data_IF_467738294353
#
_entry.id   IF_467738294353
#
_cell.length_a   1.000
_cell.length_b   1.000
_cell.length_c   1.000
_cell.angle_alpha   90.00
_cell.angle_beta   90.00
_cell.angle_gamma   90.00
#
_symmetry.space_group_name_H-M   'P 1'
#
loop_
_entity.id
_entity.type
_entity.pdbx_description
1 polymer ?
#
# COMPACT_ATOMS: atom_id res chain seq x y z
N UNK A 1 1.31 -4.16 29.42
CA UNK A 1 2.56 -3.78 27.89
C UNK A 1 1.61 -4.42 27.03
N UNK A 2 1.18 -3.53 25.73
CA UNK A 2 1.17 -3.95 24.51
C UNK A 2 2.21 -4.93 24.26
N UNK A 3 1.82 -6.33 23.73
CA UNK A 3 2.86 -7.02 23.16
C UNK A 3 3.65 -6.54 21.76
N UNK A 4 2.45 -5.57 20.99
CA UNK A 4 3.03 -4.84 20.06
C UNK A 4 3.75 -3.70 20.14
N UNK A 5 3.57 -3.17 21.23
CA UNK A 5 4.43 -1.63 21.54
C UNK A 5 5.65 -2.25 22.20
N UNK A 6 5.76 -3.30 22.57
CA UNK A 6 6.66 -3.89 23.50
C UNK A 6 7.99 -4.31 22.17
N UNK A 7 8.16 -4.70 20.73
CA UNK A 7 8.20 -5.12 19.54
C UNK A 7 8.74 -3.78 19.37
N UNK A 8 7.97 -2.79 18.80
CA UNK A 8 8.20 -1.32 18.14
C UNK A 8 9.26 -0.62 19.18
N UNK A 9 9.18 -0.43 20.78
CA UNK A 9 10.10 0.07 21.75
C UNK A 9 11.39 -0.77 21.84
N UNK A 10 11.62 -1.99 21.64
CA UNK A 10 12.58 -3.11 21.62
C UNK A 10 13.62 -2.66 20.34
N UNK A 11 13.29 -1.61 19.32
CA UNK A 11 14.24 -0.94 18.66
C UNK A 11 14.25 -1.78 17.58
N UNK A 12 13.13 -2.96 16.94
CA UNK A 12 12.99 -4.17 16.04
C UNK A 12 13.30 -3.56 14.80
N UNK A 13 13.11 -2.45 14.32
CA UNK A 13 13.08 -2.00 12.89
C UNK A 13 14.22 -1.11 12.20
N UNK A 14 15.14 -1.18 12.87
CA UNK A 14 16.29 -0.68 12.60
C UNK A 14 17.23 -1.85 11.66
N UNK A 15 16.73 -2.91 12.82
CA UNK A 15 17.44 -4.33 12.24
C UNK A 15 16.46 -4.90 11.63
N UNK A 16 15.18 -5.33 11.42
CA UNK A 16 14.69 -5.29 10.32
C UNK A 16 14.97 -4.80 9.08
N UNK A 17 15.16 -3.52 8.95
CA UNK A 17 16.03 -2.76 7.58
C UNK A 17 16.96 -3.03 7.37
N UNK A 18 17.69 -3.44 8.49
CA UNK A 18 19.28 -4.27 7.49
C UNK A 18 19.17 -5.28 7.02
N UNK A 19 17.90 -5.96 7.50
CA UNK A 19 18.03 -7.33 6.80
C UNK A 19 16.93 -7.24 5.34
N UNK A 20 16.62 -6.16 5.17
CA UNK A 20 15.49 -6.01 4.16
C UNK A 20 16.12 -5.59 2.80
N UNK A 21 17.54 -4.84 3.31
CA UNK A 21 18.22 -4.90 2.54
C UNK A 21 19.42 -5.86 1.52
N UNK A 22 19.81 -7.02 2.61
CA UNK A 22 20.36 -8.13 1.82
C UNK A 22 19.87 -8.25 0.57
N UNK A 23 20.75 -8.58 -0.09
CA UNK A 23 20.82 -9.36 -1.42
C UNK A 23 19.93 -11.31 -1.48
N UNK A 24 20.33 -11.42 -0.23
CA UNK A 24 19.88 -12.88 0.08
C UNK A 24 18.54 -13.29 0.10
N UNK A 25 17.75 -13.31 -0.89
CA UNK A 25 16.47 -13.24 -0.46
C UNK A 25 15.62 -14.71 0.44
N UNK A 26 16.81 -15.39 0.99
CA UNK A 26 16.12 -16.41 2.49
C UNK A 26 16.69 -15.63 3.50
N UNK A 27 17.24 -14.27 3.82
CA UNK A 27 17.01 -13.40 4.40
C UNK A 27 15.99 -12.25 4.73
N UNK A 28 16.17 -11.48 3.23
CA UNK A 28 15.09 -9.91 2.93
C UNK A 28 13.74 -10.69 3.06
N UNK A 29 13.73 -12.14 2.64
CA UNK A 29 11.71 -12.81 2.52
C UNK A 29 11.12 -12.96 3.92
N UNK A 30 11.89 -13.41 4.93
CA UNK A 30 11.37 -13.51 6.51
C UNK A 30 11.42 -12.05 7.21
N UNK A 31 12.61 -11.73 6.98
CA UNK A 31 12.45 -9.88 7.56
C UNK A 31 11.30 -9.38 7.49
N UNK A 32 11.13 -9.35 5.90
CA UNK A 32 9.74 -8.87 5.24
C UNK A 32 8.56 -9.03 5.35
N UNK A 33 8.57 -10.51 5.67
CA UNK A 33 6.92 -10.87 6.41
C UNK A 33 7.18 -10.56 8.17
N UNK A 34 7.98 -10.56 8.46
CA UNK A 34 8.26 -10.01 10.47
C UNK A 34 7.78 -8.94 10.27
N UNK A 35 7.83 -7.49 9.21
CA UNK A 35 7.80 -6.41 9.05
C UNK A 35 6.00 -6.89 9.06
N UNK A 36 5.62 -7.14 7.69
CA UNK A 36 3.84 -7.18 7.64
C UNK A 36 3.33 -7.85 8.55
N UNK A 37 3.79 -8.40 9.31
CA UNK A 37 3.35 -9.52 10.65
C UNK A 37 2.99 -7.98 11.83
N UNK A 38 4.07 -7.60 12.14
CA UNK A 38 4.26 -6.80 12.88
C UNK A 38 3.15 -5.98 12.49
N UNK A 39 2.96 -5.03 10.97
CA UNK A 39 2.07 -4.17 10.44
C UNK A 39 0.69 -4.51 10.62
N UNK A 40 0.14 -5.89 10.82
CA UNK A 40 -0.89 -6.28 10.53
C UNK A 40 -1.87 -6.59 11.88
N UNK A 41 -0.62 -6.03 13.04
CA UNK A 41 -1.07 -5.71 14.45
C UNK A 41 -1.31 -4.93 14.90
N UNK A 42 -0.58 -4.02 14.74
CA UNK A 42 -0.81 -2.27 14.64
C UNK A 42 -1.79 -1.31 14.58
N UNK A 43 -2.32 -0.71 15.66
CA UNK A 43 -3.16 0.66 15.12
C UNK A 43 -2.36 2.00 13.85
N UNK A 44 -3.28 2.84 13.90
CA UNK A 44 -3.02 4.40 13.71
C UNK A 44 -1.69 5.11 14.01
N UNK A 45 -2.25 4.84 15.85
CA UNK A 45 -0.52 5.55 16.20
C UNK A 45 0.46 4.68 16.38
N UNK A 46 0.46 3.20 15.98
CA UNK A 46 1.64 2.88 15.86
C UNK A 46 2.54 2.52 14.36
N UNK A 47 1.82 3.32 13.72
CA UNK A 47 1.79 3.10 12.66
C UNK A 47 2.70 4.40 12.51
N UNK A 48 2.39 5.29 13.24
CA UNK A 48 3.46 6.14 12.88
C UNK A 48 4.80 6.14 13.29
N UNK A 49 4.76 5.22 14.06
CA UNK A 49 6.55 4.88 14.67
C UNK A 49 6.96 4.02 13.98
N UNK A 50 6.37 2.96 13.01
CA UNK A 50 6.92 2.48 11.84
C UNK A 50 7.15 3.52 10.35
N UNK A 51 6.31 5.03 10.78
CA UNK A 51 6.70 5.65 9.57
C UNK A 51 7.84 6.18 10.01
N UNK A 52 8.20 6.32 11.19
CA UNK A 52 9.24 7.28 11.66
C UNK A 52 10.41 6.19 11.87
N UNK A 53 10.26 5.34 11.98
CA UNK A 53 11.34 4.39 11.79
C UNK A 53 11.99 3.88 10.28
N UNK A 54 11.60 4.49 9.17
CA UNK A 54 11.57 4.59 8.35
C UNK A 54 11.67 3.51 6.85
N UNK A 55 10.35 2.96 7.42
CA UNK A 55 10.51 1.44 7.09
C UNK A 55 10.08 1.22 5.46
N UNK A 56 9.18 2.58 5.20
CA UNK A 56 8.42 2.57 3.79
C UNK A 56 9.30 2.75 2.92
N UNK A 57 10.29 3.91 3.47
CA UNK A 57 10.73 3.85 1.58
C UNK A 57 11.55 2.69 1.22
N UNK A 58 11.95 1.38 1.86
CA UNK A 58 12.74 0.65 1.72
C UNK A 58 11.51 -0.46 1.15
N UNK A 59 10.30 -0.82 1.44
CA UNK A 59 9.16 -1.28 1.06
C UNK A 59 8.91 -0.94 -0.50
N UNK A 60 8.66 0.10 -0.99
CA UNK A 60 8.51 0.79 -2.24
C UNK A 60 9.47 -0.55 -3.63
N UNK A 61 10.30 0.15 -2.83
CA UNK A 61 11.37 -0.63 -4.24
C UNK A 61 11.19 -2.51 -4.44
N UNK A 62 10.66 -2.97 -3.62
CA UNK A 62 10.41 -4.53 -3.18
C UNK A 62 8.73 -4.97 -4.04
N UNK A 63 8.15 -3.83 -4.00
CA UNK A 63 6.72 -3.78 -4.89
C UNK A 63 6.75 -4.38 -6.36
N UNK A 64 8.17 -4.09 -6.69
CA UNK A 64 8.39 -4.52 -8.26
C UNK A 64 9.09 -5.97 -8.40
N UNK A 65 10.02 -6.06 -7.03
CA UNK A 65 10.86 -7.35 -6.62
C UNK A 65 10.00 -9.00 -6.64
N UNK A 66 10.24 -9.44 -8.04
CA UNK A 66 9.51 -11.05 -7.71
C UNK A 66 9.26 -11.96 -6.83
N UNK A 67 10.24 -11.83 -5.64
CA UNK A 67 10.09 -12.36 -4.37
C UNK A 67 9.86 -11.55 -3.52
N UNK A 68 9.24 -10.64 -3.61
CA UNK A 68 9.19 -9.91 -2.26
C UNK A 68 7.37 -8.70 -2.60
N UNK A 69 6.70 -8.92 -3.87
CA UNK A 69 5.84 -8.12 -3.77
C UNK A 69 4.72 -8.11 -3.62
N UNK A 70 4.31 -9.67 -2.81
CA UNK A 70 3.16 -9.94 -2.63
C UNK A 70 3.49 -9.51 -1.15
N UNK A 71 4.37 -9.90 0.03
CA UNK A 71 4.78 -9.56 1.69
C UNK A 71 4.42 -7.55 1.15
N UNK A 72 5.14 -6.81 -0.14
CA UNK A 72 5.18 -6.00 0.53
C UNK A 72 4.25 -5.15 0.00
N UNK A 73 3.21 -5.80 -0.56
CA UNK A 73 2.21 -5.25 -1.13
C UNK A 73 0.99 -4.75 -0.16
N UNK A 74 0.98 -6.64 1.23
CA UNK A 74 0.44 -6.42 2.37
C UNK A 74 0.82 -5.69 3.24
N UNK A 75 1.92 -4.88 3.30
CA UNK A 75 2.61 -3.82 4.00
C UNK A 75 2.05 -2.82 3.93
N UNK A 76 1.87 -1.97 2.87
CA UNK A 76 0.75 -0.99 1.64
C UNK A 76 -0.51 -1.29 2.24
N UNK A 77 -0.95 -2.69 2.10
CA UNK A 77 -2.63 -2.63 2.59
C UNK A 77 -2.81 -2.15 4.24
N UNK A 78 -1.71 -2.97 4.58
CA UNK A 78 -2.10 -2.71 5.92
C UNK A 78 -1.99 -1.36 6.63
N UNK A 79 -1.28 -0.60 6.22
CA UNK A 79 -1.56 1.28 6.22
C UNK A 79 -2.16 2.11 5.36
N UNK A 80 -2.48 1.50 4.18
CA UNK A 80 -3.89 2.34 3.70
C UNK A 80 -5.24 2.23 4.68
N UNK A 81 -5.35 0.58 4.81
CA UNK A 81 -6.54 0.18 5.72
C UNK A 81 -6.65 0.82 7.10
N UNK A 82 -5.87 1.13 8.02
CA UNK A 82 -5.53 1.25 9.26
C UNK A 82 -5.18 2.79 9.67
N UNK A 83 -4.35 3.18 8.81
CA UNK A 83 -3.36 4.47 8.99
C UNK A 83 -4.55 5.45 8.72
N UNK A 84 -4.05 6.66 9.34
CA UNK A 84 -4.88 8.26 9.02
C UNK A 84 -4.61 8.69 7.78
N UNK A 85 -5.75 9.79 7.43
CA UNK A 85 -5.29 10.74 6.44
C UNK A 85 -3.78 11.18 5.93
N UNK A 86 -3.50 11.59 6.82
CA UNK A 86 -2.20 11.76 6.88
C UNK A 86 -0.60 11.11 6.84
N UNK A 87 -1.17 9.59 7.51
CA UNK A 87 -0.58 8.75 7.02
C UNK A 87 -0.50 7.64 5.79
N UNK A 88 -1.52 8.17 4.76
CA UNK A 88 -1.67 7.77 3.70
C UNK A 88 -1.35 8.89 2.58
N UNK A 89 -1.18 9.85 2.69
CA UNK A 89 -0.53 10.71 2.01
C UNK A 89 0.90 10.69 2.32
N UNK A 90 1.13 10.79 3.36
CA UNK A 90 3.22 10.21 3.39
C UNK A 90 3.37 9.39 2.40
N UNK A 91 2.47 7.94 2.74
CA UNK A 91 2.70 7.09 1.69
C UNK A 91 2.86 7.36 -0.36
N UNK A 92 1.89 8.19 -0.15
CA UNK A 92 1.66 8.92 -1.65
C UNK A 92 2.49 9.48 -2.33
N UNK A 93 2.90 10.67 -1.07
CA UNK A 93 4.05 11.43 -1.11
C UNK A 93 5.53 10.74 -1.70
N UNK A 94 5.97 9.41 -0.75
CA UNK A 94 6.77 8.29 -1.43
C UNK A 94 6.97 8.07 -2.71
N UNK A 95 5.08 7.94 -3.34
CA UNK A 95 5.49 7.29 -4.67
C UNK A 95 4.88 6.08 -4.82
N UNK A 96 4.26 5.81 -3.94
CA UNK A 96 3.83 4.16 -3.98
C UNK A 96 2.58 3.71 -4.97
N UNK A 97 2.28 4.98 -5.48
CA UNK A 97 0.90 4.75 -6.15
C UNK A 97 1.38 3.79 -7.41
N UNK A 98 2.08 3.91 -8.04
CA UNK A 98 2.75 4.01 -8.90
C UNK A 98 3.05 2.33 -9.43
N UNK A 99 4.23 1.60 -8.44
CA UNK A 99 3.91 0.56 -8.01
C UNK A 99 2.58 -0.60 -7.39
N UNK A 100 1.83 0.35 -7.38
CA UNK A 100 0.26 -0.62 -6.63
C UNK A 100 -0.22 -0.70 -7.83
N UNK A 101 -0.28 0.49 -9.11
CA UNK A 101 -0.92 0.29 -10.29
C UNK A 101 -0.07 -0.76 -10.75
N UNK A 102 1.00 -0.71 -10.94
CA UNK A 102 1.49 -1.71 -11.79
C UNK A 102 1.65 -3.33 -11.52
N UNK A 103 0.98 -3.68 -10.20
CA UNK A 103 0.61 -4.75 -9.75
C UNK A 103 -0.61 -5.40 -9.66
N UNK A 104 -1.40 -4.59 -10.70
CA UNK A 104 -2.52 -4.88 -10.39
C UNK A 104 -3.02 -5.25 -12.40
N UNK A 105 -1.90 -5.86 -13.51
CA UNK A 105 -2.02 -6.45 -14.04
C UNK A 105 -0.93 -8.16 -14.19
N UNK A 106 -1.07 -8.10 -12.71
CA UNK A 106 -0.23 -9.78 -12.74
C UNK A 106 -1.31 -10.55 -12.53
N UNK A 107 -2.07 -11.07 -13.58
CA UNK A 107 -3.13 -12.36 -13.77
C UNK A 107 -3.13 -13.49 -12.71
N UNK A 108 -2.22 -13.86 -11.92
CA UNK A 108 -2.51 -15.07 -11.00
C UNK A 108 -1.97 -14.69 -10.04
N UNK A 109 -2.22 -13.48 -9.89
CA UNK A 109 -1.94 -12.91 -8.13
C UNK A 109 -2.82 -12.36 -7.72
N UNK A 110 -3.96 -13.29 -7.45
CA UNK A 110 -5.60 -12.80 -7.21
C UNK A 110 -5.74 -11.94 -5.97
N UNK A 111 -5.05 -12.42 -4.86
CA UNK A 111 -4.68 -11.75 -3.96
C UNK A 111 -4.04 -10.42 -3.37
N UNK A 112 -2.89 -10.13 -4.44
CA UNK A 112 -2.35 -8.96 -4.34
C UNK A 112 -3.06 -7.99 -5.29
N UNK A 113 -3.81 -8.28 -6.39
CA UNK A 113 -4.56 -7.50 -6.88
C UNK A 113 -5.66 -6.94 -6.09
N UNK A 114 -6.31 -7.83 -5.54
CA UNK A 114 -7.71 -6.99 -4.37
C UNK A 114 -6.81 -6.44 -3.53
N UNK A 115 -5.66 -6.43 -2.63
CA UNK A 115 -5.37 -5.84 -1.92
C UNK A 115 -4.56 -4.32 -1.97
N UNK A 116 -4.36 -4.39 -3.37
CA UNK A 116 -3.90 -3.40 -4.46
C UNK A 116 -5.03 -2.35 -4.68
N UNK A 117 -6.34 -3.05 -5.11
CA UNK A 117 -7.37 -2.50 -5.73
C UNK A 117 -7.95 -1.84 -3.88
N UNK A 118 -7.64 -2.29 -3.05
CA UNK A 118 -8.43 -1.67 -1.95
C UNK A 118 -7.89 -0.58 -1.17
N UNK A 119 -5.99 -1.15 -1.39
CA UNK A 119 -5.18 0.07 -0.92
C UNK A 119 -5.26 1.62 -1.91
N UNK A 120 -5.52 1.58 -2.90
CA UNK A 120 -5.69 2.01 -3.86
C UNK A 120 -7.32 3.02 -3.86
N UNK A 121 -8.41 2.18 -3.61
CA UNK A 121 -9.57 3.17 -3.10
C UNK A 121 -9.42 3.78 -1.58
N UNK A 122 -8.93 3.27 -0.73
CA UNK A 122 -8.77 4.27 0.30
C UNK A 122 -7.58 5.17 0.03
N UNK A 123 -6.76 5.18 -0.79
CA UNK A 123 -6.18 6.46 -1.20
C UNK A 123 -7.06 7.52 -1.99
N UNK A 124 -7.71 6.25 -2.51
CA UNK A 124 -8.70 7.44 -3.74
C UNK A 124 -9.96 8.16 -2.70
N UNK A 125 -10.06 7.54 -1.44
CA UNK A 125 -11.19 8.01 -0.71
C UNK A 125 -10.54 9.79 0.43
N UNK A 126 -8.88 9.22 1.01
CA UNK A 126 -8.59 10.50 1.21
C UNK A 126 -8.46 11.48 0.28
N UNK A 127 -8.17 11.21 -1.24
CA UNK A 127 -8.20 12.29 -2.15
C UNK A 127 -9.49 13.38 -2.17
N UNK A 128 -10.51 12.34 -2.06
CA UNK A 128 -12.17 13.28 -1.80
C UNK A 128 -12.08 13.74 -0.59
N UNK A 129 -11.84 13.24 0.36
CA UNK A 129 -11.79 14.28 1.87
C UNK A 129 -11.25 15.43 1.95
N UNK A 130 -10.11 15.12 1.20
CA UNK A 130 -9.01 16.58 0.77
C UNK A 130 -9.23 17.69 0.13
N UNK A 131 -10.20 16.87 -1.32
CA UNK A 131 -10.72 18.15 -2.30
C UNK A 131 -12.11 18.75 -1.26
N UNK A 132 -12.57 18.12 -0.66
CA UNK A 132 -13.70 18.66 0.50
C UNK A 132 -12.95 19.90 1.93
N UNK A 133 -11.81 19.74 1.81
CA UNK A 133 -11.32 20.67 2.60
C UNK A 133 -10.37 21.95 2.11
N UNK A 134 -10.52 22.29 0.86
CA UNK A 134 -10.03 23.42 0.47
C UNK A 134 -8.64 23.65 -0.21
N UNK A 135 -8.70 24.36 -1.75
CA UNK A 135 -7.62 25.09 -2.33
C UNK A 135 -7.22 24.17 -3.69
N UNK A 136 -7.65 23.32 -3.72
CA UNK A 136 -7.16 22.30 -4.97
C UNK A 136 -8.55 22.91 -6.32
N UNK A 137 -8.02 22.98 -6.81
CA UNK A 137 -8.96 22.61 -8.22
C UNK A 137 -10.13 21.78 -7.71
N UNK A 138 -11.24 21.74 -7.92
CA UNK A 138 -11.81 20.38 -7.50
C UNK A 138 -12.36 18.76 -7.46
N UNK A 139 -10.92 18.87 -7.39
CA UNK A 139 -10.37 17.68 -7.90
C UNK A 139 -9.62 16.61 -7.65
N UNK A 140 -9.52 15.17 -7.26
CA UNK A 140 -8.80 14.59 -6.32
C UNK A 140 -7.79 14.71 -7.42
N UNK A 141 -6.71 14.71 -6.12
CA UNK A 141 -5.23 15.27 -6.65
C UNK A 141 -4.63 13.36 -6.90
N UNK A 142 -5.34 12.69 -6.29
CA UNK A 142 -4.63 11.11 -6.07
C UNK A 142 -5.55 10.53 -7.56
N UNK A 143 -6.73 10.80 -7.65
CA UNK A 143 -7.16 10.03 -8.47
C UNK A 143 -6.08 10.60 -9.89
N UNK A 144 -5.85 11.89 -9.82
CA UNK A 144 -5.08 12.33 -11.25
C UNK A 144 -3.62 11.34 -10.85
N UNK A 145 -3.27 11.28 -9.80
CA UNK A 145 -1.42 10.35 -9.75
C UNK A 145 -2.00 9.07 -9.97
N UNK A 146 -2.86 8.83 -9.43
CA UNK A 146 -3.19 6.92 -10.81
C UNK A 146 -3.48 7.07 -12.02
N UNK A 147 -4.40 8.19 -12.83
CA UNK A 147 -4.22 8.30 -14.05
C UNK A 147 -2.75 8.65 -15.05
N UNK A 148 -1.78 9.26 -13.85
CA UNK A 148 -0.72 9.57 -14.69
C UNK A 148 0.15 8.33 -14.57
N UNK A 149 -0.27 7.33 -13.82
CA UNK A 149 0.66 6.30 -13.66
C UNK A 149 -0.20 4.90 -14.12
N UNK A 150 -1.01 5.54 -15.40
CA UNK A 150 -2.01 4.18 -16.28
C UNK A 150 -2.84 3.61 -15.12
N UNK A 151 -3.05 3.97 -14.32
CA UNK A 151 -3.72 2.98 -12.93
C UNK A 151 -5.36 3.15 -13.84
N UNK A 152 -5.73 3.60 -14.20
CA UNK A 152 -7.26 3.93 -14.71
C UNK A 152 -7.73 2.93 -15.65
N UNK A 153 -6.56 2.79 -16.82
CA UNK A 153 -6.66 1.89 -17.89
C UNK A 153 -6.71 0.46 -17.11
N UNK A 154 -5.77 0.33 -16.36
CA UNK A 154 -5.51 -1.06 -15.96
C UNK A 154 -6.37 -1.50 -14.64
N UNK A 155 -7.31 -0.96 -13.98
CA UNK A 155 -8.59 -0.65 -13.61
C UNK A 155 -9.41 -0.79 -14.41
N UNK A 156 -10.08 -0.32 -15.46
CA UNK A 156 -10.74 -1.23 -16.24
C UNK A 156 -10.59 -2.75 -16.97
N UNK A 157 -9.51 -2.72 -17.08
CA UNK A 157 -9.05 -3.71 -17.75
C UNK A 157 -9.25 -4.91 -16.53
N UNK A 158 -9.72 -4.67 -15.37
CA UNK A 158 -9.95 -5.98 -14.11
C UNK A 158 -11.37 -5.53 -14.49
N UNK A 159 -12.47 -5.26 -15.05
CA UNK A 159 -13.80 -5.38 -14.78
C UNK A 159 -14.25 -6.72 -15.78
N UNK A 160 -13.08 -7.22 -16.58
CA UNK A 160 -13.44 -8.55 -17.75
C UNK A 160 -12.27 -9.39 -16.86
N UNK A 161 -11.84 -9.55 -15.98
CA UNK A 161 -10.91 -10.26 -14.97
C UNK A 161 -12.08 -11.90 -14.84
N UNK A 162 -11.36 -12.94 -14.95
CA UNK A 162 -12.20 -14.31 -14.48
C UNK A 162 -12.57 -14.30 -13.05
N UNK A 163 -11.80 -13.41 -11.84
CA UNK A 163 -12.40 -13.11 -10.27
C UNK A 163 -13.52 -12.51 -10.35
N UNK A 164 -14.40 -12.79 -10.18
CA UNK A 164 -16.03 -11.82 -10.26
C UNK A 164 -15.74 -10.84 -9.22
N UNK A 165 -14.66 -11.25 -7.86
CA UNK A 165 -15.31 -10.08 -6.77
C UNK A 165 -14.14 -9.22 -7.13
N UNK A 166 -13.08 -9.41 -8.55
CA UNK A 166 -12.08 -8.41 -8.81
C UNK A 166 -12.58 -7.65 -9.84
N UNK A 167 -13.73 -8.02 -10.43
CA UNK A 167 -13.94 -7.26 -11.45
C UNK A 167 -15.61 -6.52 -10.49
N UNK A 168 -16.25 -6.34 -9.56
CA UNK A 168 -17.25 -6.05 -9.10
C UNK A 168 -15.99 -4.66 -8.41
N UNK A 169 -15.24 -4.98 -7.71
CA UNK A 169 -14.42 -4.11 -7.05
C UNK A 169 -13.76 -2.94 -7.51
N UNK A 170 -13.18 -3.28 -8.76
CA UNK A 170 -13.00 -2.76 -10.07
C UNK A 170 -14.05 -1.52 -10.46
N UNK A 171 -15.21 -2.39 -10.93
CA UNK A 171 -16.51 -1.42 -10.98
C UNK A 171 -17.05 -0.24 -10.33
N UNK A 172 -17.09 -0.86 -8.83
CA UNK A 172 -17.06 0.00 -7.67
C UNK A 172 -15.94 1.53 -7.49
N UNK A 173 -15.15 0.64 -7.83
CA UNK A 173 -13.99 2.16 -7.66
C UNK A 173 -14.08 3.42 -9.19
N UNK A 174 -14.21 2.50 -10.06
CA UNK A 174 -14.78 2.97 -11.69
C UNK A 174 -15.75 4.37 -11.01
N UNK A 175 -16.63 3.52 -10.47
CA UNK A 175 -18.33 4.52 -10.48
C UNK A 175 -17.68 5.48 -9.69
N UNK A 176 -17.18 4.81 -8.40
CA UNK A 176 -17.33 6.12 -7.32
C UNK A 176 -16.11 7.33 -7.69
N UNK A 177 -15.50 7.25 -8.32
CA UNK A 177 -14.03 8.47 -8.78
C UNK A 177 -13.96 8.57 -10.20
N UNK A 178 -14.78 8.18 -10.92
CA UNK A 178 -14.16 8.53 -12.47
C UNK A 178 -15.83 8.30 -13.73
#
# INVERSE_FOLDING_TARGET
MDMKQAVIDAGVFPRLFELLLDRASYISSPALRIVGNIISYVDDTQIQAVIEAGIISPLLPLLQDANHFDAAAEVIYNVTTKGTNEQIRFLVDKGCIEPICDLLVNPNEVHVIKICLEGLENILKVGEAEKNQGNTEDVNVFAQMIVDARGLEKIKNLQTHDNSKICEQARKILEAYW
#
